data_IF_853674261062
#
_entry.id   IF_853674261062
#
_cell.length_a   1.000
_cell.length_b   1.000
_cell.length_c   1.000
_cell.angle_alpha   90.00
_cell.angle_beta   90.00
_cell.angle_gamma   90.00
#
_symmetry.space_group_name_H-M   'P 1'
#
loop_
_entity.id
_entity.type
_entity.pdbx_description
1 polymer ?
#
# COMPACT_ATOMS: atom_id res chain seq x y z
N UNK A 1 0.97 -19.96 -16.06
CA UNK A 1 2.74 -20.48 -15.29
C UNK A 1 2.32 -22.47 -16.35
N UNK A 2 1.46 -23.15 -16.79
CA UNK A 2 1.62 -24.15 -17.28
C UNK A 2 2.05 -25.08 -17.86
N UNK A 3 3.19 -24.03 -18.56
CA UNK A 3 3.94 -24.55 -19.93
C UNK A 3 5.40 -24.40 -19.34
N UNK A 4 5.70 -23.20 -18.13
CA UNK A 4 7.10 -23.06 -17.60
C UNK A 4 7.58 -23.87 -16.22
N UNK A 5 6.71 -24.42 -15.71
CA UNK A 5 6.91 -24.52 -14.15
C UNK A 5 6.33 -24.12 -13.34
N UNK A 6 6.77 -23.89 -12.02
CA UNK A 6 6.75 -23.09 -10.36
C UNK A 6 8.08 -21.92 -10.15
N UNK A 7 8.75 -22.29 -11.11
CA UNK A 7 10.28 -21.91 -11.46
C UNK A 7 10.43 -21.94 -12.59
N UNK A 8 10.94 -20.78 -13.01
CA UNK A 8 11.26 -20.19 -14.21
C UNK A 8 12.30 -18.93 -14.25
N UNK A 9 12.97 -18.67 -14.86
CA UNK A 9 13.89 -17.70 -15.48
C UNK A 9 13.63 -16.18 -16.84
N UNK A 10 13.96 -15.53 -16.83
CA UNK A 10 13.77 -14.57 -18.13
C UNK A 10 15.07 -14.10 -17.89
N UNK A 11 15.72 -13.56 -19.07
CA UNK A 11 16.53 -12.68 -19.41
C UNK A 11 15.91 -11.33 -19.92
N UNK A 12 16.18 -10.26 -19.61
CA UNK A 12 16.22 -8.93 -19.98
C UNK A 12 17.43 -8.19 -20.19
N UNK A 13 18.04 -8.22 -21.11
CA UNK A 13 19.00 -7.93 -21.74
C UNK A 13 20.21 -8.49 -21.08
N UNK A 14 21.02 -7.91 -19.90
CA UNK A 14 22.26 -8.43 -20.02
C UNK A 14 21.34 -8.90 -17.99
N UNK A 15 20.20 -8.56 -17.66
CA UNK A 15 19.67 -9.23 -16.19
C UNK A 15 18.64 -10.08 -16.44
N UNK A 16 18.98 -11.16 -15.33
CA UNK A 16 18.64 -12.10 -15.30
C UNK A 16 17.49 -11.93 -13.88
N UNK A 17 16.26 -12.35 -14.40
CA UNK A 17 15.39 -12.29 -13.59
C UNK A 17 14.47 -13.69 -13.31
N UNK A 18 14.78 -14.00 -11.94
CA UNK A 18 13.63 -15.48 -11.51
C UNK A 18 12.78 -15.19 -10.69
N UNK A 19 11.89 -15.87 -11.31
CA UNK A 19 10.03 -16.28 -10.78
C UNK A 19 9.96 -17.09 -10.03
N UNK A 20 9.53 -17.07 -8.69
CA UNK A 20 9.39 -18.24 -8.01
C UNK A 20 7.57 -17.98 -7.72
N UNK A 21 7.03 -18.99 -7.93
CA UNK A 21 5.44 -19.28 -7.97
C UNK A 21 5.38 -20.64 -6.96
N UNK A 22 6.48 -20.99 -6.43
CA UNK A 22 6.55 -22.58 -5.79
C UNK A 22 6.59 -21.50 -4.16
N UNK A 23 5.14 -21.88 -3.04
CA UNK A 23 5.09 -21.09 -2.00
C UNK A 23 6.50 -21.61 -1.53
N UNK A 24 6.91 -23.04 -0.75
CA UNK A 24 7.93 -23.37 -0.19
C UNK A 24 9.36 -22.52 -0.27
N UNK A 25 9.60 -22.07 -1.47
CA UNK A 25 11.32 -21.48 -2.18
C UNK A 25 10.61 -20.21 -1.73
N UNK A 26 9.16 -19.35 -2.27
CA UNK A 26 8.86 -17.83 -1.95
C UNK A 26 9.42 -17.64 -0.03
N UNK A 27 8.92 -18.96 0.78
CA UNK A 27 8.49 -18.89 2.12
C UNK A 27 10.61 -18.79 2.50
N UNK A 28 10.82 -19.68 2.33
CA UNK A 28 12.53 -19.85 2.03
C UNK A 28 13.13 -18.17 1.88
N UNK A 29 12.94 -17.57 1.32
CA UNK A 29 13.52 -16.41 0.97
C UNK A 29 12.97 -14.97 1.97
N UNK A 30 11.51 -14.71 1.87
CA UNK A 30 10.79 -13.99 2.34
C UNK A 30 11.18 -13.86 3.79
N UNK A 31 11.36 -14.93 4.79
CA UNK A 31 11.47 -15.34 5.70
C UNK A 31 13.15 -15.20 6.59
N UNK A 32 13.64 -15.16 5.13
CA UNK A 32 15.16 -15.00 5.62
C UNK A 32 15.78 -13.44 6.51
N UNK A 33 16.24 -13.48 7.20
CA UNK A 33 16.76 -11.99 7.68
C UNK A 33 17.75 -11.58 7.20
N UNK A 34 18.44 -12.68 5.95
CA UNK A 34 19.21 -12.22 5.17
C UNK A 34 19.27 -11.63 4.26
N UNK A 35 18.19 -12.01 3.59
CA UNK A 35 18.03 -11.68 2.17
C UNK A 35 16.46 -10.22 2.54
N UNK A 36 17.51 -8.82 2.82
CA UNK A 36 16.70 -8.12 2.94
C UNK A 36 16.58 -6.67 2.17
N UNK A 37 17.36 -7.32 1.31
CA UNK A 37 17.82 -6.06 0.11
C UNK A 37 16.64 -6.19 -0.96
N UNK A 38 16.68 -4.96 -1.25
CA UNK A 38 15.68 -4.37 -1.83
C UNK A 38 15.95 -4.40 -2.84
N UNK A 39 15.15 -5.26 -4.63
CA UNK A 39 15.78 -4.93 -5.79
C UNK A 39 15.70 -3.60 -6.42
N UNK A 40 16.39 -3.36 -7.45
CA UNK A 40 16.40 -2.71 -8.23
C UNK A 40 15.45 -1.93 -8.39
N UNK A 41 13.80 -2.22 -8.53
CA UNK A 41 12.58 -1.82 -9.23
C UNK A 41 12.09 -1.05 -8.32
N UNK A 42 12.63 -1.18 -6.65
CA UNK A 42 12.49 0.09 -6.02
C UNK A 42 12.66 1.36 -6.10
N UNK A 43 14.06 1.26 -6.94
CA UNK A 43 14.81 2.27 -7.09
C UNK A 43 14.25 3.60 -8.03
N UNK A 44 12.99 2.79 -8.81
CA UNK A 44 11.85 4.23 -9.25
C UNK A 44 10.90 4.94 -8.21
N UNK A 45 10.86 4.34 -7.37
CA UNK A 45 9.49 5.06 -6.66
C UNK A 45 10.73 6.00 -5.17
N UNK A 46 11.84 5.30 -5.02
CA UNK A 46 12.90 6.37 -4.27
C UNK A 46 12.69 7.90 -4.40
N UNK A 47 12.55 8.75 -5.51
CA UNK A 47 12.29 9.79 -5.66
C UNK A 47 11.35 10.40 -4.95
N UNK A 48 10.34 9.44 -4.97
CA UNK A 48 8.85 9.96 -4.12
C UNK A 48 8.86 9.67 -2.86
N UNK A 49 9.18 8.28 -2.25
CA UNK A 49 8.94 7.77 -1.20
C UNK A 49 10.32 8.23 -0.22
N UNK A 50 11.11 8.59 -0.87
CA UNK A 50 12.57 9.01 -0.16
C UNK A 50 13.13 7.36 0.17
N UNK A 51 14.33 7.34 1.37
CA UNK A 51 14.97 6.15 1.74
C UNK A 51 13.97 6.26 3.49
N UNK A 52 12.13 5.15 2.88
CA UNK A 52 11.69 5.06 3.58
C UNK A 52 11.95 3.62 4.51
N UNK A 53 10.56 2.92 4.94
CA UNK A 53 10.88 1.72 5.52
C UNK A 53 10.31 1.03 4.54
N UNK A 54 9.79 1.21 3.25
CA UNK A 54 10.09 0.58 2.11
C UNK A 54 10.86 0.26 1.18
N UNK A 55 11.89 0.95 1.10
CA UNK A 55 12.90 1.25 0.38
C UNK A 55 14.22 1.00 0.75
N UNK A 56 14.16 1.26 1.94
CA UNK A 56 15.88 1.07 3.09
C UNK A 56 15.89 -0.63 2.74
N UNK A 57 17.03 -0.96 3.07
CA UNK A 57 17.66 -2.26 3.64
C UNK A 57 18.67 -2.29 5.16
N UNK A 58 18.80 -3.43 5.25
CA UNK A 58 19.56 -3.88 6.26
C UNK A 58 19.43 -3.01 8.08
N UNK A 59 20.28 -2.61 8.41
CA UNK A 59 20.36 -1.99 9.85
C UNK A 59 19.10 -0.43 9.64
N UNK A 60 19.17 -0.20 8.73
CA UNK A 60 18.42 1.31 8.66
C UNK A 60 17.00 0.97 9.03
N UNK A 61 16.65 -0.14 8.04
CA UNK A 61 15.61 -1.16 7.73
C UNK A 61 15.21 -1.36 9.09
N UNK A 62 16.08 -2.51 9.75
CA UNK A 62 15.93 -2.67 10.91
C UNK A 62 15.57 -1.70 12.24
N UNK A 63 15.89 -0.97 12.49
CA UNK A 63 15.99 -0.04 13.51
C UNK A 63 14.44 1.34 13.20
N UNK A 64 14.09 0.88 11.79
CA UNK A 64 12.75 1.52 11.29
C UNK A 64 11.82 0.94 11.80
N UNK A 65 11.70 -0.28 11.21
CA UNK A 65 10.82 -1.27 11.62
C UNK A 65 10.41 -1.68 13.35
N UNK A 66 11.84 -1.88 14.41
CA UNK A 66 11.54 -1.51 15.55
C UNK A 66 10.97 -0.83 15.95
N UNK A 67 11.08 0.73 15.39
CA UNK A 67 10.14 1.82 15.83
C UNK A 67 8.68 1.68 15.37
N UNK A 68 8.65 1.20 14.17
CA UNK A 68 7.15 1.54 13.60
C UNK A 68 6.10 -0.18 14.11
N UNK A 69 7.11 -1.17 14.22
CA UNK A 69 6.13 -2.21 14.29
C UNK A 69 5.21 -2.10 15.82
N UNK A 70 5.79 -1.20 16.75
CA UNK A 70 4.57 -1.21 17.69
C UNK A 70 3.80 -0.26 17.71
N UNK A 71 3.68 0.40 16.52
CA UNK A 71 1.79 1.47 16.90
C UNK A 71 1.18 0.55 15.75
N UNK A 72 1.50 -0.51 15.39
CA UNK A 72 -0.07 -1.29 14.44
C UNK A 72 -0.17 -2.78 16.04
N UNK A 73 -0.58 -2.40 17.07
CA UNK A 73 -0.83 -3.30 17.94
C UNK A 73 -2.23 -3.17 18.32
N UNK A 74 -3.20 -4.42 18.54
CA UNK A 74 -3.89 -4.27 18.40
C UNK A 74 -4.79 -3.56 19.03
N UNK A 75 -4.74 -2.70 20.11
CA UNK A 75 -5.10 -1.85 21.38
C UNK A 75 -5.49 -0.29 20.03
N UNK A 76 -3.78 -0.13 19.47
CA UNK A 76 -3.87 1.31 18.75
C UNK A 76 -5.30 0.76 17.24
N UNK A 77 -5.18 -0.10 16.97
CA UNK A 77 -6.45 -0.44 15.91
C UNK A 77 -7.30 -0.70 16.08
N UNK A 78 -7.96 -1.08 17.34
CA UNK A 78 -8.83 -0.59 17.60
C UNK A 78 -9.83 0.75 18.09
N UNK A 79 -8.82 1.39 18.40
CA UNK A 79 -8.81 3.45 17.82
C UNK A 79 -9.28 3.72 16.95
N UNK A 80 -8.61 3.25 15.92
CA UNK A 80 -9.15 3.39 14.71
C UNK A 80 -10.39 3.27 13.78
N UNK A 81 -11.11 2.14 14.77
CA UNK A 81 -12.50 1.70 14.37
C UNK A 81 -13.27 3.08 14.05
N UNK A 82 -13.21 3.68 15.03
CA UNK A 82 -14.20 5.49 14.99
C UNK A 82 -14.01 5.81 13.99
N UNK A 83 -12.57 5.87 13.45
CA UNK A 83 -12.21 6.67 12.33
C UNK A 83 -12.69 5.72 11.25
N UNK A 84 -12.46 4.44 10.91
CA UNK A 84 -13.08 3.61 9.82
C UNK A 84 -14.75 3.92 9.72
N UNK A 85 -15.13 4.17 10.40
CA UNK A 85 -16.74 4.37 10.33
C UNK A 85 -17.06 6.00 10.10
N UNK A 86 -16.82 6.35 10.65
CA UNK A 86 -16.51 7.93 10.36
C UNK A 86 -16.81 7.98 8.64
N UNK A 87 -15.39 8.01 8.19
CA UNK A 87 -15.13 7.88 6.50
C UNK A 87 -15.83 6.81 6.12
N UNK A 88 -16.07 5.69 6.65
CA UNK A 88 -17.27 4.81 5.96
C UNK A 88 -18.63 5.72 5.55
N UNK A 89 -19.34 6.51 6.77
CA UNK A 89 -20.12 6.85 6.58
C UNK A 89 -20.32 8.13 5.37
N UNK A 90 -19.05 9.14 5.34
CA UNK A 90 -18.99 9.76 4.29
C UNK A 90 -19.02 9.05 3.25
N UNK A 91 -18.35 8.19 2.80
CA UNK A 91 -17.98 6.94 1.34
C UNK A 91 -19.58 6.96 1.16
N UNK A 92 -20.49 6.29 2.14
CA UNK A 92 -21.96 5.72 1.70
C UNK A 92 -22.77 7.09 1.61
N UNK A 93 -22.65 8.08 1.98
CA UNK A 93 -23.21 9.45 1.76
C UNK A 93 -22.80 10.21 0.31
N UNK A 94 -21.53 9.59 -0.30
CA UNK A 94 -21.01 10.32 -1.80
C UNK A 94 -21.75 9.18 -2.94
N UNK A 95 -21.60 7.84 -2.21
CA UNK A 95 -22.23 6.80 -3.08
C UNK A 95 -23.97 6.48 -3.18
N UNK A 96 -24.56 7.27 -2.37
CA UNK A 96 -26.01 6.93 -2.13
C UNK A 96 -26.81 7.86 -3.73
N UNK A 97 -26.21 9.27 -3.92
CA UNK A 97 -26.72 9.84 -5.11
C UNK A 97 -26.75 8.81 -6.64
N UNK A 98 -25.49 8.14 -6.40
CA UNK A 98 -24.95 7.62 -7.38
C UNK A 98 -25.64 6.08 -7.76
N UNK A 99 -25.87 5.33 -6.80
CA UNK A 99 -26.81 4.33 -6.68
C UNK A 99 -28.28 4.42 -6.87
N UNK A 100 -28.84 5.85 -6.16
CA UNK A 100 -30.17 5.77 -6.49
C UNK A 100 -30.69 6.06 -8.15
N UNK A 101 -29.43 6.68 -9.06
CA UNK A 101 -29.56 6.62 -9.88
C UNK A 101 -30.14 4.92 -11.01
N UNK A 102 -29.68 3.87 -10.76
CA UNK A 102 -30.02 2.59 -10.80
C UNK A 102 -28.90 2.23 -12.16
N UNK A 103 -27.99 3.31 -12.47
CA UNK A 103 -27.25 3.00 -13.32
C UNK A 103 -25.89 2.54 -12.82
N UNK A 104 -24.81 1.40 -13.48
CA UNK A 104 -23.45 0.94 -13.11
C UNK A 104 -22.79 2.50 -13.05
N UNK A 105 -22.00 2.10 -11.52
CA UNK A 105 -20.51 3.10 -11.80
C UNK A 105 -19.48 2.41 -11.52
N UNK A 106 -18.44 3.47 -11.62
CA UNK A 106 -17.05 3.10 -10.95
C UNK A 106 -16.66 3.36 -9.68
N UNK A 107 -16.88 2.63 -9.07
CA UNK A 107 -16.50 2.30 -7.38
C UNK A 107 -14.89 3.01 -6.51
N UNK A 108 -14.14 2.41 -8.10
CA UNK A 108 -12.51 2.45 -7.54
C UNK A 108 -12.30 3.42 -7.08
N UNK A 109 -12.22 4.80 -7.83
CA UNK A 109 -11.73 6.23 -7.58
C UNK A 109 -12.61 6.49 -5.86
N UNK A 110 -13.73 6.57 -5.60
CA UNK A 110 -14.41 6.72 -4.51
C UNK A 110 -13.54 5.78 -3.22
N UNK A 111 -13.27 4.63 -3.60
CA UNK A 111 -12.60 3.82 -2.03
C UNK A 111 -11.30 3.98 -2.39
N UNK A 112 -10.60 4.95 -2.97
CA UNK A 112 -9.50 5.13 -3.22
C UNK A 112 -9.76 6.56 -2.36
N UNK A 113 -10.27 7.20 -2.36
CA UNK A 113 -10.24 8.65 -1.91
C UNK A 113 -10.76 8.09 -0.40
N UNK A 114 -11.41 7.47 -0.30
CA UNK A 114 -11.62 6.92 1.23
C UNK A 114 -10.50 6.35 2.12
N UNK A 115 -9.92 5.43 1.46
CA UNK A 115 -8.76 4.89 1.92
C UNK A 115 -7.74 5.95 2.09
N UNK A 116 -7.40 6.79 1.55
CA UNK A 116 -6.70 7.77 1.52
C UNK A 116 -7.38 8.91 3.23
N UNK A 117 -8.05 9.15 3.09
CA UNK A 117 -8.58 10.11 4.22
C UNK A 117 -8.30 9.10 5.34
N UNK A 118 -8.52 7.62 5.69
CA UNK A 118 -8.33 6.47 6.51
C UNK A 118 -6.88 6.36 7.07
N UNK A 119 -6.29 6.46 5.96
CA UNK A 119 -5.03 6.50 6.26
C UNK A 119 -4.00 7.94 7.25
N UNK A 120 -5.14 8.90 6.52
CA UNK A 120 -4.59 10.42 6.54
C UNK A 120 -4.57 10.03 8.05
N UNK A 121 -6.25 10.17 8.88
CA UNK A 121 -6.77 10.25 9.84
C UNK A 121 -5.69 9.12 11.28
N UNK A 122 -6.02 8.03 10.65
CA UNK A 122 -5.43 6.76 11.43
C UNK A 122 -4.11 7.13 11.80
N UNK A 123 -2.86 7.09 10.31
CA UNK A 123 -1.47 7.26 10.21
C UNK A 123 -0.64 7.83 10.85
N UNK A 124 -1.07 9.24 10.54
CA UNK A 124 -1.13 10.48 9.94
C UNK A 124 -1.37 11.62 11.04
N UNK A 125 -2.34 11.37 11.79
CA UNK A 125 -3.45 12.26 12.50
C UNK A 125 -3.61 13.84 11.98
N UNK A 126 -4.15 13.34 10.79
CA UNK A 126 -4.84 14.66 9.69
C UNK A 126 -5.93 14.20 8.87
N UNK A 127 -6.75 15.36 8.31
CA UNK A 127 -8.09 15.12 7.94
C UNK A 127 -7.82 16.22 6.65
N UNK A 128 -7.67 15.47 5.49
CA UNK A 128 -7.49 15.25 4.57
C UNK A 128 -8.44 15.92 3.45
N UNK A 129 -9.88 14.96 3.96
CA UNK A 129 -11.33 15.10 3.76
C UNK A 129 -11.01 15.15 1.76
N UNK A 130 -10.27 13.97 1.49
CA UNK A 130 -9.72 13.54 0.53
C UNK A 130 -11.08 13.29 -0.65
N UNK A 131 -12.10 12.65 0.43
CA UNK A 131 -13.40 12.33 -0.40
C UNK A 131 -14.76 13.72 -0.78
N UNK A 132 -13.91 14.78 -0.31
CA UNK A 132 -14.68 15.94 -0.03
C UNK A 132 -14.18 16.91 -1.64
N UNK A 133 -12.68 16.71 -1.22
CA UNK A 133 -11.87 17.53 -2.00
C UNK A 133 -11.02 16.57 -3.00
N UNK A 134 -11.68 15.90 -4.09
CA UNK A 134 -10.84 15.02 -4.63
C UNK A 134 -9.55 15.59 -5.48
N UNK A 135 -9.70 17.11 -5.66
CA UNK A 135 -8.56 17.72 -6.42
C UNK A 135 -7.91 18.34 -5.72
N UNK A 136 -7.83 18.16 -4.42
CA UNK A 136 -6.55 18.63 -3.87
C UNK A 136 -5.07 18.90 -3.94
N UNK A 137 -3.81 19.67 -3.63
CA UNK A 137 -2.49 19.24 -3.73
C UNK A 137 -2.25 18.12 -3.73
N UNK A 138 -2.90 17.59 -2.39
CA UNK A 138 -2.70 16.63 -1.66
C UNK A 138 -2.59 15.01 -2.75
N UNK A 139 -4.01 14.99 -2.88
CA UNK A 139 -4.87 14.12 -3.83
C UNK A 139 -4.03 14.11 -5.25
N UNK A 140 -3.66 15.26 -6.13
CA UNK A 140 -2.91 15.24 -7.13
C UNK A 140 -1.55 14.58 -6.80
N UNK A 141 -0.86 15.10 -6.18
CA UNK A 141 0.56 14.30 -6.15
C UNK A 141 0.45 12.79 -5.51
N UNK A 142 -0.37 12.32 -5.18
CA UNK A 142 -0.40 10.83 -4.36
C UNK A 142 -0.90 9.97 -6.00
N UNK A 143 -1.66 11.04 -6.22
CA UNK A 143 -2.47 9.80 -7.77
C UNK A 143 -0.95 10.19 -9.14
N UNK A 144 0.26 10.74 -8.65
CA UNK A 144 0.94 11.13 -10.02
C UNK A 144 2.29 9.83 -9.51
#
# INVERSE_FOLDING_TARGET
SKEWGKCFRIWLGVDLLIFLMDAKKVETILSSQKFLDKSIEYDFIRPWLGDGLLTSSGRKWHSRRKIITPTFHFKILEEFVEIFDQQSTVFVDQIKPMAASGEPFDVYPRVTLMALDVICESAMGTKVNAQLNADSDYVRAVKA
#
